data_IF_441399058711
#
_entry.id   IF_441399058711
#
_cell.length_a   1.000
_cell.length_b   1.000
_cell.length_c   1.000
_cell.angle_alpha   90.00
_cell.angle_beta   90.00
_cell.angle_gamma   90.00
#
_symmetry.space_group_name_H-M   'P 1'
#
loop_
_entity.id
_entity.type
_entity.pdbx_description
1 polymer ?
#
# COMPACT_ATOMS: atom_id res chain seq x y z
N UNK A 1 -43.88 34.73 31.26
CA UNK A 1 -42.55 33.69 31.08
C UNK A 1 -42.17 32.51 30.19
N UNK A 2 -42.11 33.16 28.90
CA UNK A 2 -41.95 32.15 27.73
C UNK A 2 -40.86 31.10 27.48
N UNK A 3 -40.49 30.09 28.23
CA UNK A 3 -39.71 29.01 27.79
C UNK A 3 -39.18 28.87 26.25
N UNK A 4 -37.99 29.31 26.32
CA UNK A 4 -37.96 28.94 24.64
C UNK A 4 -36.71 27.89 24.84
N UNK A 5 -37.20 26.41 24.21
CA UNK A 5 -36.73 25.39 24.28
C UNK A 5 -35.93 25.31 22.87
N UNK A 6 -34.31 25.50 23.19
CA UNK A 6 -33.69 24.96 22.53
C UNK A 6 -33.46 23.87 21.95
N UNK A 7 -33.77 23.70 20.79
CA UNK A 7 -33.43 22.14 20.15
C UNK A 7 -32.28 22.33 19.81
N UNK A 8 -31.39 21.72 20.40
CA UNK A 8 -30.09 21.68 19.99
C UNK A 8 -29.94 20.49 18.84
N UNK A 9 -30.06 20.71 17.57
CA UNK A 9 -29.38 19.56 16.62
C UNK A 9 -28.41 19.19 16.44
N UNK A 10 -27.70 17.89 16.60
CA UNK A 10 -26.77 17.23 15.84
C UNK A 10 -27.16 16.71 14.63
N UNK A 11 -26.49 17.73 14.26
CA UNK A 11 -26.02 17.05 12.69
C UNK A 11 -24.96 16.24 12.51
N UNK A 12 -25.45 14.73 12.32
CA UNK A 12 -24.48 13.92 12.11
C UNK A 12 -24.11 13.77 10.56
N UNK A 13 -22.69 14.51 10.66
CA UNK A 13 -22.06 14.33 9.66
C UNK A 13 -21.84 13.27 9.30
N UNK A 14 -22.37 12.34 8.21
CA UNK A 14 -22.27 11.33 7.64
C UNK A 14 -21.21 11.15 6.59
N UNK A 15 -19.99 10.88 7.44
CA UNK A 15 -18.52 10.70 6.87
C UNK A 15 -19.31 9.54 5.76
N UNK A 16 -18.70 9.20 4.48
CA UNK A 16 -18.76 8.15 3.61
C UNK A 16 -17.60 7.62 4.14
N UNK A 17 -17.86 6.24 4.88
CA UNK A 17 -16.81 5.40 4.39
C UNK A 17 -15.74 5.17 3.08
N UNK A 18 -15.20 5.65 3.02
CA UNK A 18 -14.43 5.39 1.51
C UNK A 18 -13.55 4.24 1.97
N UNK A 19 -13.86 3.23 1.01
CA UNK A 19 -13.20 1.99 1.13
C UNK A 19 -12.38 2.04 -0.09
N UNK A 20 -11.11 1.63 -0.13
CA UNK A 20 -10.31 1.08 -1.44
C UNK A 20 -11.43 0.56 -2.66
N UNK A 21 -11.29 0.71 -3.94
CA UNK A 21 -11.55 -0.33 -4.63
C UNK A 21 -10.69 -0.86 -5.58
N UNK A 22 -10.89 -2.76 -5.38
CA UNK A 22 -9.72 -3.27 -5.48
C UNK A 22 -9.60 -3.45 -6.92
N UNK A 23 -8.60 -3.94 -7.62
CA UNK A 23 -8.26 -4.10 -9.29
C UNK A 23 -8.13 -5.63 -9.51
N UNK A 24 -9.25 -6.52 -9.56
CA UNK A 24 -8.40 -7.97 -9.74
C UNK A 24 -9.03 -8.70 -11.01
N UNK A 25 -8.39 -8.71 -11.72
CA UNK A 25 -7.80 -9.65 -12.82
C UNK A 25 -7.83 -10.81 -13.18
N UNK A 26 -8.58 -11.52 -13.32
CA UNK A 26 -8.80 -13.00 -13.61
C UNK A 26 -8.89 -13.63 -12.45
N UNK A 27 -8.89 -13.05 -11.22
CA UNK A 27 -8.95 -13.67 -9.43
C UNK A 27 -7.69 -12.90 -8.50
N UNK A 28 -6.74 -12.44 -9.48
CA UNK A 28 -5.13 -12.10 -9.55
C UNK A 28 -5.72 -10.45 -8.96
N UNK A 29 -5.45 -10.09 -7.40
CA UNK A 29 -4.95 -8.45 -7.04
C UNK A 29 -3.99 -7.89 -7.79
N UNK A 30 -4.32 -6.73 -8.51
CA UNK A 30 -3.52 -6.10 -9.35
C UNK A 30 -3.03 -4.63 -9.08
N UNK A 31 -3.59 -4.43 -7.71
CA UNK A 31 -4.14 -3.18 -7.14
C UNK A 31 -4.79 -2.49 -6.46
N UNK A 32 -5.17 -1.77 -6.55
CA UNK A 32 -6.40 -0.88 -5.90
C UNK A 32 -6.49 0.64 -6.22
N UNK A 33 -7.79 1.28 -6.02
CA UNK A 33 -7.90 2.66 -5.83
C UNK A 33 -8.29 3.36 -5.04
N UNK A 34 -7.99 4.52 -4.76
CA UNK A 34 -8.50 5.36 -3.56
C UNK A 34 -8.11 4.41 -2.11
N UNK A 35 -6.94 3.87 -2.23
CA UNK A 35 -6.23 3.70 -0.52
C UNK A 35 -5.94 5.03 -0.02
N UNK A 36 -6.19 4.82 1.02
CA UNK A 36 -6.34 6.33 1.95
C UNK A 36 -5.15 5.97 2.72
N UNK A 37 -4.69 7.03 2.49
CA UNK A 37 -2.88 7.27 3.70
C UNK A 37 -2.51 8.52 4.21
N UNK A 38 -2.36 8.49 5.26
CA UNK A 38 -2.18 9.93 6.08
C UNK A 38 -3.14 10.82 5.49
N UNK A 39 -4.38 10.94 5.19
CA UNK A 39 -5.34 11.61 4.65
C UNK A 39 -5.15 12.18 3.57
N UNK A 40 -4.14 11.28 2.42
CA UNK A 40 -4.31 11.20 0.97
C UNK A 40 -4.80 9.90 0.44
N UNK A 41 -5.21 10.29 -0.75
CA UNK A 41 -5.85 8.85 -1.49
C UNK A 41 -4.78 8.77 -2.92
N UNK A 42 -4.50 7.43 -2.91
CA UNK A 42 -3.11 6.62 -3.26
C UNK A 42 -4.21 5.21 -4.57
N UNK A 43 -3.94 5.34 -6.22
CA UNK A 43 -3.96 4.78 -6.43
C UNK A 43 -2.68 3.62 -6.33
N UNK A 44 -2.78 2.29 -5.85
CA UNK A 44 -1.27 1.14 -6.08
C UNK A 44 -1.51 0.46 -7.38
N UNK A 45 -0.50 -0.22 -7.24
CA UNK A 45 -0.36 -1.14 -8.25
C UNK A 45 0.96 -1.85 -7.95
N UNK A 46 0.72 -3.61 -7.78
CA UNK A 46 1.53 -4.45 -7.58
C UNK A 46 2.27 -4.85 -8.52
N UNK A 47 3.25 -4.76 -8.70
CA UNK A 47 4.68 -4.80 -9.70
C UNK A 47 5.84 -6.08 -9.55
N UNK A 48 5.97 -6.59 -10.45
CA UNK A 48 7.33 -7.69 -10.82
C UNK A 48 8.20 -7.50 -11.22
N UNK A 49 9.46 -7.14 -11.16
CA UNK A 49 10.41 -6.33 -11.54
C UNK A 49 11.73 -5.98 -11.06
N UNK A 50 13.02 -5.64 -11.51
CA UNK A 50 13.98 -4.84 -10.60
C UNK A 50 13.82 -3.30 -10.48
N UNK A 51 14.45 -2.29 -9.38
CA UNK A 51 13.78 -1.59 -8.59
C UNK A 51 14.49 -0.47 -10.09
N UNK A 52 15.79 -0.63 -10.72
CA UNK A 52 15.95 -0.15 -11.81
C UNK A 52 14.44 0.01 -12.63
N UNK A 53 15.00 -1.16 -13.20
CA UNK A 53 13.34 -1.09 -14.01
C UNK A 53 12.14 0.08 -13.66
N UNK A 54 11.38 -0.39 -12.55
CA UNK A 54 10.13 -0.16 -12.01
C UNK A 54 9.97 1.42 -11.51
N UNK A 55 11.03 2.14 -11.38
CA UNK A 55 11.61 3.26 -10.57
C UNK A 55 12.51 4.45 -11.16
N UNK A 56 12.67 4.37 -12.47
CA UNK A 56 13.79 5.32 -13.67
C UNK A 56 15.16 5.70 -13.03
N UNK A 57 15.46 4.04 -12.96
CA UNK A 57 16.85 3.59 -12.62
C UNK A 57 16.94 3.54 -10.94
N UNK A 58 16.36 4.20 -10.15
CA UNK A 58 16.15 3.28 -8.91
C UNK A 58 17.75 4.23 -8.06
N UNK A 59 17.92 5.81 -8.72
CA UNK A 59 19.41 6.47 -8.13
C UNK A 59 19.09 7.73 -7.40
N UNK A 60 17.58 7.92 -6.75
CA UNK A 60 17.12 9.00 -6.74
C UNK A 60 16.09 8.88 -5.37
N UNK A 61 16.40 9.99 -4.33
CA UNK A 61 15.21 9.70 -3.72
C UNK A 61 13.88 10.18 -4.13
N UNK A 62 13.64 10.93 -5.28
CA UNK A 62 12.83 11.50 -6.19
C UNK A 62 12.09 10.19 -6.80
N UNK A 63 12.69 9.21 -6.70
CA UNK A 63 11.76 7.83 -7.91
C UNK A 63 11.03 7.93 -7.02
N UNK A 64 10.83 7.99 -5.21
CA UNK A 64 9.89 7.29 -4.83
C UNK A 64 9.08 8.76 -4.33
N UNK A 65 7.81 7.89 -4.35
CA UNK A 65 6.28 8.52 -3.75
C UNK A 65 6.66 8.90 -2.32
N UNK A 66 7.05 8.03 -1.39
CA UNK A 66 7.46 8.10 0.03
C UNK A 66 9.15 8.58 0.25
N UNK A 67 8.93 9.35 0.68
CA UNK A 67 10.32 9.66 1.34
C UNK A 67 10.93 9.97 2.66
N UNK A 68 10.07 9.25 3.62
CA UNK A 68 10.48 9.13 4.97
C UNK A 68 9.92 7.53 5.10
N UNK A 69 10.57 7.15 6.19
CA UNK A 69 10.07 5.66 7.52
C UNK A 69 8.54 5.75 7.24
N UNK A 70 8.54 7.08 8.35
CA UNK A 70 7.39 7.29 9.00
C UNK A 70 6.00 7.04 8.00
N UNK A 71 6.30 7.67 6.40
CA UNK A 71 5.01 7.88 5.62
C UNK A 71 5.00 6.51 5.03
N UNK A 72 6.26 5.90 4.08
CA UNK A 72 6.16 4.58 3.96
C UNK A 72 5.13 3.41 4.85
N UNK A 73 5.72 3.73 6.07
CA UNK A 73 5.45 2.55 6.98
C UNK A 73 3.82 2.63 7.29
N UNK A 74 2.97 4.14 7.18
CA UNK A 74 1.79 4.32 6.97
C UNK A 74 1.33 3.53 5.59
N UNK A 75 1.53 3.89 4.54
CA UNK A 75 1.28 3.48 3.32
C UNK A 75 1.06 2.10 3.81
N UNK A 76 2.20 1.10 3.60
CA UNK A 76 2.03 -0.32 4.53
C UNK A 76 0.90 -0.67 4.85
N UNK A 77 0.76 -0.18 6.38
CA UNK A 77 -0.36 -0.39 6.97
C UNK A 77 -1.81 -0.49 6.25
N UNK A 78 -2.03 0.59 5.49
CA UNK A 78 -2.43 1.15 4.66
C UNK A 78 -3.32 -0.32 3.79
N UNK A 79 -2.69 -0.79 3.54
CA UNK A 79 -2.37 -1.92 2.64
C UNK A 79 -2.91 -3.00 3.23
N UNK A 80 -2.55 -3.13 4.58
CA UNK A 80 -3.32 -4.83 5.38
C UNK A 80 -4.69 -4.01 5.77
N UNK A 81 -5.07 -2.79 6.06
CA UNK A 81 -5.86 -2.54 6.71
C UNK A 81 -7.04 -2.13 5.62
N UNK A 82 -7.08 -2.09 4.28
CA UNK A 82 -7.62 -1.96 3.14
C UNK A 82 -7.95 -2.65 2.01
N UNK A 83 -6.90 -3.20 1.74
CA UNK A 83 -6.31 -4.07 0.23
C UNK A 83 -6.37 -5.58 0.48
N UNK A 84 -5.47 -5.85 1.73
CA UNK A 84 -5.35 -7.49 1.94
C UNK A 84 -6.82 -7.75 2.92
N UNK A 85 -7.48 -7.59 2.38
CA UNK A 85 -8.78 -7.88 3.31
C UNK A 85 -9.35 -9.30 2.64
N UNK A 86 -9.89 -10.42 3.33
CA UNK A 86 -10.82 -11.27 2.75
C UNK A 86 -12.15 -10.97 2.04
N UNK A 87 -12.97 -11.28 1.12
CA UNK A 87 -13.90 -10.22 0.46
C UNK A 87 -14.58 -11.30 -0.75
N UNK A 88 -15.51 -10.85 -1.30
CA UNK A 88 -16.60 -11.59 -2.79
C UNK A 88 -15.45 -11.47 -3.61
N UNK A 89 -14.48 -10.26 -3.71
CA UNK A 89 -13.17 -10.13 -4.59
C UNK A 89 -12.18 -11.22 -4.89
N UNK A 90 -11.80 -11.57 -3.46
CA UNK A 90 -10.87 -12.61 -3.29
C UNK A 90 -10.64 -13.22 -2.17
N UNK A 91 -9.97 -13.98 -1.71
CA UNK A 91 -9.08 -14.53 -0.06
C UNK A 91 -7.93 -13.58 -0.35
N UNK A 92 -7.53 -12.73 -0.36
CA UNK A 92 -6.40 -11.69 -0.31
C UNK A 92 -5.41 -12.40 1.01
N UNK A 93 -6.05 -12.28 1.94
CA UNK A 93 -5.75 -12.02 3.39
C UNK A 93 -5.25 -13.54 3.17
N UNK A 94 -5.92 -14.19 3.10
CA UNK A 94 -6.13 -15.85 3.44
C UNK A 94 -5.18 -16.38 2.61
N UNK A 95 -4.41 -16.52 1.40
CA UNK A 95 -4.34 -16.55 0.26
C UNK A 95 -3.08 -15.46 -0.28
N UNK A 96 -1.72 -15.04 0.17
CA UNK A 96 -1.58 -14.29 -0.37
C UNK A 96 -0.80 -14.52 -2.05
N UNK A 97 -0.84 -16.05 -2.28
CA UNK A 97 -0.73 -15.84 -3.94
C UNK A 97 -1.44 -15.41 -4.68
N UNK A 98 -2.29 -15.07 -4.38
CA UNK A 98 -3.37 -14.04 -5.05
C UNK A 98 -3.15 -12.69 -5.71
N UNK A 99 -1.78 -12.37 -5.25
CA UNK A 99 -1.57 -11.17 -5.10
C UNK A 99 -0.43 -11.08 -6.56
N UNK A 100 -0.18 -10.03 -7.03
CA UNK A 100 0.36 -9.97 -8.57
C UNK A 100 1.77 -9.69 -8.11
N UNK A 101 2.73 -10.63 -8.60
CA UNK A 101 4.37 -10.48 -7.88
C UNK A 101 4.59 -11.48 -7.27
N UNK A 102 3.27 -12.25 -6.38
CA UNK A 102 3.41 -13.23 -5.14
C UNK A 102 2.96 -14.51 -5.58
N UNK A 103 3.68 -15.55 -5.30
CA UNK A 103 3.31 -17.09 -5.60
C UNK A 103 3.05 -18.07 -4.64
N UNK A 104 3.51 -17.68 -3.23
CA UNK A 104 3.70 -18.35 -1.96
C UNK A 104 2.50 -18.29 -1.47
N UNK A 105 1.76 -19.24 -0.98
CA UNK A 105 0.16 -19.35 -0.33
C UNK A 105 0.12 -18.91 0.72
N UNK A 106 1.87 -19.01 1.86
CA UNK A 106 1.45 -18.62 3.29
C UNK A 106 1.99 -16.75 3.37
N UNK A 107 3.02 -16.39 2.53
CA UNK A 107 3.07 -14.87 2.75
C UNK A 107 3.65 -14.25 1.51
N UNK A 108 3.57 -13.28 1.89
CA UNK A 108 3.48 -12.14 0.57
C UNK A 108 4.26 -10.46 1.34
N UNK A 109 5.81 -10.50 1.14
CA UNK A 109 6.26 -8.96 1.40
C UNK A 109 6.05 -7.97 0.67
N UNK A 110 5.44 -7.04 0.48
CA UNK A 110 5.23 -5.70 -0.72
C UNK A 110 6.05 -5.03 0.07
N UNK A 111 7.10 -4.45 -0.98
CA UNK A 111 8.17 -3.30 -0.67
C UNK A 111 7.57 -1.92 -1.03
N UNK A 112 7.72 -0.99 -0.27
CA UNK A 112 7.28 -0.10 -0.21
C UNK A 112 8.49 1.10 -0.36
N UNK A 113 8.67 1.50 -1.04
CA UNK A 113 10.29 2.17 -0.99
C UNK A 113 10.40 3.42 -0.77
N UNK A 114 11.16 4.30 0.37
CA UNK A 114 11.35 5.32 0.81
C UNK A 114 12.71 6.07 1.35
N UNK A 115 14.01 5.63 0.63
CA UNK A 115 15.24 5.88 1.07
C UNK A 115 15.79 5.58 -0.16
N UNK A 116 17.33 6.55 -0.24
CA UNK A 116 18.10 6.31 -1.03
C UNK A 116 19.51 6.49 -1.07
N UNK A 117 20.36 5.60 -1.03
CA UNK A 117 21.74 5.88 -0.01
C UNK A 117 22.27 5.68 -1.52
N UNK A 118 23.55 6.67 -1.61
CA UNK A 118 24.27 6.59 -3.48
C UNK A 118 25.60 6.06 -2.99
N UNK A 119 25.90 5.86 -1.61
CA UNK A 119 27.16 5.06 -1.22
C UNK A 119 27.02 4.23 -0.03
N UNK A 120 26.58 3.08 -0.26
CA UNK A 120 26.90 2.05 -1.25
C UNK A 120 25.77 1.69 -1.97
N UNK A 121 24.69 2.45 -2.64
CA UNK A 121 23.72 2.77 -3.38
C UNK A 121 22.68 1.57 -3.16
N UNK A 122 22.13 1.47 -1.83
CA UNK A 122 21.25 0.81 -0.97
C UNK A 122 19.36 1.55 -1.21
N UNK A 123 18.42 0.82 -1.55
CA UNK A 123 17.38 1.46 -1.19
C UNK A 123 16.87 0.79 0.30
N UNK A 124 15.97 1.68 1.02
CA UNK A 124 15.52 1.65 1.74
C UNK A 124 13.72 1.47 2.07
N UNK A 125 13.12 0.49 2.01
CA UNK A 125 12.05 -0.26 1.80
C UNK A 125 11.29 -0.13 3.42
N UNK A 126 9.86 0.15 3.43
CA UNK A 126 9.09 -0.36 4.56
C UNK A 126 8.59 -1.58 3.81
N UNK A 127 7.91 -3.23 4.68
CA UNK A 127 7.34 -3.78 4.15
C UNK A 127 6.25 -4.08 4.41
N UNK A 128 5.19 -4.55 3.78
CA UNK A 128 4.15 -5.14 4.24
C UNK A 128 4.42 -6.23 4.30
N UNK A 129 4.29 -7.14 5.26
CA UNK A 129 4.11 -8.75 5.38
C UNK A 129 2.68 -9.16 5.74
N UNK A 130 1.91 -9.77 4.63
CA UNK A 130 0.76 -10.19 4.55
C UNK A 130 0.72 -11.90 4.26
N UNK A 131 0.35 -12.42 5.56
CA UNK A 131 0.93 -13.72 6.14
C UNK A 131 -0.57 -14.00 6.17
N UNK A 132 -0.51 -15.29 5.39
CA UNK A 132 -2.13 -16.26 5.47
C UNK A 132 -2.00 -16.34 7.12
N UNK A 133 -3.52 -16.33 7.57
CA UNK A 133 -3.73 -16.86 9.11
C UNK A 133 -3.26 -18.22 9.78
N UNK A 134 -2.95 -19.24 9.02
CA UNK A 134 -2.06 -20.56 9.74
C UNK A 134 -0.68 -20.55 9.88
N UNK A 135 0.14 -18.97 9.08
CA UNK A 135 1.92 -19.04 8.71
C UNK A 135 2.14 -17.99 10.00
N UNK A 136 0.94 -16.92 10.20
CA UNK A 136 1.82 -15.94 11.02
C UNK A 136 0.73 -14.99 11.17
N UNK A 137 1.25 -13.87 11.13
CA UNK A 137 1.09 -12.63 11.77
C UNK A 137 1.28 -11.43 10.70
N UNK A 138 0.20 -10.77 10.65
CA UNK A 138 0.85 -9.27 9.10
C UNK A 138 1.26 -8.45 10.02
N UNK A 139 2.45 -7.63 8.98
CA UNK A 139 3.12 -7.01 9.32
C UNK A 139 3.38 -5.68 8.69
N UNK A 140 3.36 -4.41 9.24
CA UNK A 140 3.63 -3.19 8.59
C UNK A 140 4.74 -2.11 8.75
N UNK A 141 5.61 -2.63 9.93
CA UNK A 141 6.49 -2.02 10.76
C UNK A 141 7.93 -2.24 10.30
N UNK A 142 8.03 -3.47 9.30
CA UNK A 142 9.72 -4.10 8.95
C UNK A 142 10.25 -3.15 8.10
N UNK A 143 11.40 -2.10 8.39
CA UNK A 143 12.14 -1.56 7.71
C UNK A 143 13.30 -2.65 7.43
N UNK A 144 14.01 -2.40 6.00
CA UNK A 144 15.11 -3.90 5.17
C UNK A 144 16.09 -2.09 4.53
N UNK A 145 16.98 -2.57 3.70
CA UNK A 145 17.65 -1.75 3.06
C UNK A 145 18.32 -2.85 1.98
N UNK A 146 18.57 -3.10 0.93
CA UNK A 146 19.06 -3.61 -0.18
C UNK A 146 20.13 -3.36 -1.17
N UNK A 147 21.45 -3.58 -1.41
CA UNK A 147 21.77 -3.35 -3.24
C UNK A 147 20.56 -3.27 -4.13
N UNK A 148 20.33 -1.62 -4.65
CA UNK A 148 20.05 -1.75 -5.96
C UNK A 148 20.26 -2.60 -7.14
N UNK A 149 21.22 -2.35 -7.39
CA UNK A 149 21.98 -3.43 -8.32
C UNK A 149 21.36 -5.41 -8.39
N UNK A 150 20.86 -5.53 -6.69
CA UNK A 150 20.12 -6.89 -7.16
C UNK A 150 18.87 -6.89 -6.25
N UNK A 151 18.36 -5.42 -5.85
CA UNK A 151 16.73 -5.37 -6.14
C UNK A 151 15.93 -6.01 -7.13
N UNK A 152 15.38 -6.91 -7.26
CA UNK A 152 14.44 -7.92 -8.05
C UNK A 152 13.69 -8.84 -7.57
N UNK A 153 12.75 -8.89 -7.77
CA UNK A 153 11.23 -9.88 -7.87
C UNK A 153 11.25 -10.67 -8.24
N UNK A 154 11.74 -10.95 -9.87
CA UNK A 154 10.91 -11.87 -10.92
C UNK A 154 11.28 -13.13 -10.78
N UNK A 155 11.71 -13.79 -9.64
CA UNK A 155 12.42 -15.15 -9.44
C UNK A 155 12.02 -15.39 -7.83
N UNK A 156 11.39 -14.26 -6.84
CA UNK A 156 11.03 -14.44 -5.80
C UNK A 156 9.93 -14.32 -5.68
N UNK A 157 9.45 -15.49 -4.98
CA UNK A 157 8.10 -16.34 -4.50
C UNK A 157 7.14 -15.18 -3.84
N UNK A 158 8.03 -14.76 -2.94
CA UNK A 158 7.72 -14.19 -1.73
C UNK A 158 7.86 -12.71 -1.95
N UNK A 159 8.05 -12.02 -2.92
CA UNK A 159 8.36 -9.94 -2.80
C UNK A 159 7.29 -9.74 -4.62
N UNK A 160 7.05 -8.88 -4.13
CA UNK A 160 6.73 -7.78 -5.11
C UNK A 160 7.22 -6.29 -4.51
N UNK A 161 6.83 -5.70 -5.72
CA UNK A 161 6.71 -4.00 -5.57
C UNK A 161 5.53 -3.20 -5.73
N UNK A 162 5.59 -2.23 -5.46
CA UNK A 162 4.31 -1.14 -5.20
C UNK A 162 4.96 0.10 -5.60
N UNK A 163 3.83 0.15 -6.50
CA UNK A 163 3.92 1.87 -6.97
C UNK A 163 2.63 2.68 -6.48
N UNK A 164 2.82 3.60 -6.18
CA UNK A 164 1.56 4.64 -5.45
C UNK A 164 1.39 5.68 -6.60
N UNK A 165 0.44 6.13 -6.62
CA UNK A 165 -0.20 7.22 -7.29
C UNK A 165 -0.81 8.27 -7.08
N UNK A 166 -0.92 9.57 -6.51
CA UNK A 166 -1.99 10.24 -6.08
C UNK A 166 -3.20 10.45 -6.82
N UNK A 167 -4.38 9.90 -6.19
CA UNK A 167 -5.67 9.45 -7.27
C UNK A 167 -5.92 11.02 -7.52
N UNK A 168 -6.46 11.31 -8.82
CA UNK A 168 -6.52 12.48 -9.60
C UNK A 168 -7.96 12.52 -9.19
N UNK A 169 -8.19 13.54 -8.32
CA UNK A 169 -9.90 13.62 -8.02
C UNK A 169 -10.69 14.45 -6.87
N UNK A 170 -9.37 13.96 -6.17
CA UNK A 170 -9.55 14.20 -4.23
C UNK A 170 -9.37 15.99 -4.09
N UNK A 171 -8.94 16.67 -4.66
CA UNK A 171 -8.24 18.09 -4.17
C UNK A 171 -9.21 19.26 -5.10
N UNK A 172 -10.56 18.68 -5.88
CA UNK A 172 -11.54 19.58 -5.86
C UNK A 172 -12.00 20.64 -5.51
N UNK A 173 -12.67 19.92 -4.10
CA UNK A 173 -14.01 20.36 -3.12
C UNK A 173 -13.12 21.15 -1.98
N UNK A 174 -11.77 21.60 -1.89
CA UNK A 174 -11.72 22.99 -1.04
C UNK A 174 -11.29 24.19 -1.36
N UNK A 175 -12.64 25.00 -1.87
CA UNK A 175 -11.89 26.39 -2.06
C UNK A 175 -13.31 27.11 -1.83
#
# INVERSE_FOLDING_TARGET
MRKLILAAGLVLMAGGAQAATLNVVGGQLMGASNVLVDGSLYDVQFLDGSCIDLYNGCDDLSDFTFQTEASATLASQALLDQVFLDGVDGLFDADPALTNGCSDVWQCGIQTHFGFNPWPSTVATAVTSNNNPGSGVDMANWVTSFAVSTADTRNEPLWAYLSYRPTIGGAENAA
#
